data_IF_868576213792
#
_entry.id   IF_868576213792
#
_cell.length_a   1.000
_cell.length_b   1.000
_cell.length_c   1.000
_cell.angle_alpha   90.00
_cell.angle_beta   90.00
_cell.angle_gamma   90.00
#
_symmetry.space_group_name_H-M   'P 1'
#
loop_
_entity.id
_entity.type
_entity.pdbx_description
1 polymer ?
#
# COMPACT_ATOMS: atom_id res chain seq x y z
N UNK A 1 19.67 -10.77 43.87
CA UNK A 1 18.95 -9.50 43.25
C UNK A 1 20.77 -9.25 42.45
N UNK A 2 21.47 -10.03 41.16
CA UNK A 2 22.41 -9.50 40.63
C UNK A 2 22.28 -8.80 39.59
N UNK A 3 23.18 -7.64 39.98
CA UNK A 3 23.52 -6.40 39.06
C UNK A 3 23.81 -6.73 38.14
N UNK A 4 23.21 -6.59 36.78
CA UNK A 4 23.77 -6.42 35.30
C UNK A 4 25.72 -5.94 35.17
N UNK A 5 26.55 -6.60 34.48
CA UNK A 5 27.75 -6.54 35.40
C UNK A 5 27.94 -5.39 34.18
N UNK A 6 28.25 -4.02 34.22
CA UNK A 6 28.53 -3.04 33.13
C UNK A 6 29.60 -3.63 32.22
N UNK A 7 29.25 -3.71 31.00
CA UNK A 7 29.75 -3.31 29.84
C UNK A 7 30.31 -2.39 29.70
N UNK A 8 31.41 -2.09 29.22
CA UNK A 8 31.99 -0.74 29.50
C UNK A 8 31.01 0.37 28.53
N UNK A 9 30.81 1.21 29.19
CA UNK A 9 30.49 2.41 28.02
C UNK A 9 30.76 2.43 27.13
N UNK A 10 32.22 2.60 26.79
CA UNK A 10 32.91 2.46 25.40
C UNK A 10 32.70 1.82 24.21
N UNK A 11 32.33 0.64 25.07
CA UNK A 11 32.18 -0.76 24.21
C UNK A 11 30.50 -0.85 23.91
N UNK A 12 29.55 -0.16 24.49
CA UNK A 12 28.07 0.12 23.94
C UNK A 12 28.28 1.06 22.71
N UNK A 13 29.03 2.14 23.38
CA UNK A 13 28.92 3.93 22.22
C UNK A 13 29.86 2.89 21.17
N UNK A 14 30.67 2.23 21.14
CA UNK A 14 31.41 1.41 19.63
C UNK A 14 30.38 0.34 19.08
N UNK A 15 29.75 -0.30 19.79
CA UNK A 15 28.72 -1.31 19.05
C UNK A 15 27.52 -0.43 18.84
N UNK A 16 27.03 0.34 18.87
CA UNK A 16 25.83 1.53 18.68
C UNK A 16 26.49 2.30 17.58
N UNK A 17 27.70 2.71 17.43
CA UNK A 17 27.97 3.61 16.08
C UNK A 17 28.43 2.61 15.15
N UNK A 18 29.36 1.04 15.62
CA UNK A 18 29.07 0.21 14.39
C UNK A 18 28.03 -0.11 13.81
N UNK A 19 26.77 -0.24 14.36
CA UNK A 19 24.94 -0.38 14.18
C UNK A 19 25.05 0.72 13.25
N UNK A 20 25.37 2.07 13.49
CA UNK A 20 24.85 3.06 12.91
C UNK A 20 25.17 3.32 11.74
N UNK A 21 26.56 2.67 11.44
CA UNK A 21 27.48 2.79 10.08
C UNK A 21 26.86 1.59 9.69
N UNK A 22 26.71 0.56 9.86
CA UNK A 22 26.38 -0.69 9.16
C UNK A 22 25.03 -0.75 8.67
N UNK A 23 23.75 0.02 9.14
CA UNK A 23 22.99 0.46 8.60
C UNK A 23 22.69 1.65 7.49
N UNK A 24 23.70 2.82 7.60
CA UNK A 24 24.01 3.85 6.53
C UNK A 24 24.23 3.30 5.51
N UNK A 25 25.60 1.99 5.66
CA UNK A 25 26.00 0.89 4.79
C UNK A 25 24.84 0.43 3.78
N UNK A 26 24.06 0.07 4.51
CA UNK A 26 22.91 -0.91 3.85
C UNK A 26 22.17 0.13 3.73
N UNK A 27 21.45 1.30 3.99
CA UNK A 27 20.63 2.33 2.90
C UNK A 27 21.42 2.56 1.87
N UNK A 28 22.50 2.89 2.13
CA UNK A 28 22.80 3.30 0.90
C UNK A 28 23.18 2.49 -0.73
N UNK A 29 23.62 1.53 -0.34
CA UNK A 29 23.35 0.24 -1.27
C UNK A 29 21.59 -0.86 -1.53
N UNK A 30 21.29 -0.05 -0.48
CA UNK A 30 19.63 -0.93 -1.06
C UNK A 30 19.08 0.68 -1.88
N UNK A 31 19.24 2.11 -1.92
CA UNK A 31 19.23 3.12 -2.54
C UNK A 31 20.14 3.17 -3.71
N UNK A 32 20.95 2.56 -3.90
CA UNK A 32 21.73 1.87 -5.28
C UNK A 32 21.14 0.83 -6.03
N UNK A 33 20.67 0.13 -5.26
CA UNK A 33 20.09 -0.94 -5.87
C UNK A 33 18.73 -0.52 -6.66
N UNK A 34 17.58 0.39 -5.82
CA UNK A 34 16.90 0.86 -6.16
C UNK A 34 16.85 1.57 -7.50
N UNK A 35 17.46 2.68 -6.87
CA UNK A 35 17.92 3.81 -8.80
C UNK A 35 18.02 2.74 -9.73
N UNK A 36 19.39 1.92 -9.87
CA UNK A 36 19.68 0.95 -11.01
C UNK A 36 18.23 0.47 -11.07
N UNK A 37 17.78 -0.27 -10.61
CA UNK A 37 16.17 -1.11 -10.50
C UNK A 37 15.50 0.38 -10.71
N UNK A 38 15.89 1.50 -11.58
CA UNK A 38 14.56 2.75 -12.15
C UNK A 38 13.91 2.97 -10.98
N UNK A 39 13.87 2.47 -9.86
CA UNK A 39 12.91 2.98 -8.85
C UNK A 39 13.21 4.65 -8.80
N UNK A 40 12.91 6.11 -9.69
CA UNK A 40 13.58 7.36 -9.57
C UNK A 40 11.77 7.45 -9.45
N UNK A 41 12.14 8.80 -9.20
CA UNK A 41 10.97 10.02 -9.07
C UNK A 41 10.25 10.28 -10.16
N UNK A 42 11.46 10.61 -11.55
CA UNK A 42 10.85 10.82 -12.85
C UNK A 42 9.86 9.55 -12.86
N UNK A 43 10.01 8.19 -12.74
CA UNK A 43 9.65 7.43 -13.36
C UNK A 43 8.01 6.95 -12.70
N UNK A 44 8.20 6.85 -11.61
CA UNK A 44 6.81 7.04 -10.48
C UNK A 44 6.13 8.03 -11.05
N UNK A 45 6.17 9.30 -11.07
CA UNK A 45 5.47 10.49 -12.07
C UNK A 45 5.07 10.24 -13.27
N UNK A 46 5.73 9.57 -14.29
CA UNK A 46 5.03 9.32 -15.49
C UNK A 46 3.81 8.04 -15.13
N UNK A 47 4.29 6.74 -14.53
CA UNK A 47 3.48 5.71 -14.46
C UNK A 47 1.89 6.54 -13.53
N UNK A 48 2.48 7.33 -12.24
CA UNK A 48 1.19 8.29 -12.03
C UNK A 48 0.48 8.93 -13.29
N UNK A 49 0.87 9.91 -13.86
CA UNK A 49 0.06 10.37 -14.82
C UNK A 49 -0.66 9.49 -15.51
N UNK A 50 0.04 8.02 -16.06
CA UNK A 50 -0.61 7.08 -16.93
C UNK A 50 -1.74 6.76 -16.26
N UNK A 51 -0.89 6.29 -14.97
CA UNK A 51 -2.88 6.15 -14.16
C UNK A 51 -4.09 6.42 -14.04
N UNK A 52 -3.66 8.17 -14.26
CA UNK A 52 -4.95 9.45 -14.36
C UNK A 52 -5.02 8.93 -15.33
N UNK A 53 -4.37 8.83 -16.82
CA UNK A 53 -4.83 9.02 -17.29
C UNK A 53 -5.96 7.46 -18.25
N UNK A 54 -5.29 6.74 -17.58
CA UNK A 54 -6.04 5.58 -17.70
C UNK A 54 -8.09 5.32 -17.21
N UNK A 55 -7.69 6.01 -15.43
CA UNK A 55 -8.81 6.19 -14.69
C UNK A 55 -9.73 7.45 -15.99
N UNK A 56 -9.13 8.05 -16.46
CA UNK A 56 -9.90 9.38 -17.12
C UNK A 56 -10.83 8.34 -18.86
N UNK A 57 -9.76 7.63 -19.14
CA UNK A 57 -10.83 6.55 -20.38
C UNK A 57 -11.32 5.96 -19.19
N UNK A 58 -11.15 5.11 -18.26
CA UNK A 58 -12.27 4.25 -17.68
C UNK A 58 -13.42 4.85 -17.39
N UNK A 59 -13.48 6.45 -17.46
CA UNK A 59 -14.75 6.90 -16.68
C UNK A 59 -15.36 7.34 -17.63
N UNK A 60 -14.54 7.74 -18.90
CA UNK A 60 -15.46 8.16 -20.29
C UNK A 60 -16.35 6.28 -20.88
N UNK A 61 -15.39 5.82 -21.05
CA UNK A 61 -15.70 3.92 -21.51
C UNK A 61 -17.14 3.55 -20.59
N UNK A 62 -16.94 3.88 -19.60
CA UNK A 62 -18.17 2.57 -18.26
C UNK A 62 -19.08 3.98 -17.83
N UNK A 63 -19.12 5.24 -18.06
CA UNK A 63 -20.16 6.30 -17.71
C UNK A 63 -20.67 6.02 -16.84
N UNK A 64 -19.73 5.67 -15.25
CA UNK A 64 -20.41 5.74 -14.36
C UNK A 64 -20.04 7.15 -13.28
N UNK A 65 -19.82 7.97 -13.78
CA UNK A 65 -19.05 9.39 -13.06
C UNK A 65 -18.40 8.84 -12.35
N UNK A 66 -16.76 8.38 -12.71
CA UNK A 66 -15.45 8.33 -12.20
C UNK A 66 -15.56 7.67 -10.67
N UNK A 67 -16.48 7.10 -10.84
CA UNK A 67 -16.57 5.53 -9.58
C UNK A 67 -15.47 5.08 -9.65
N UNK A 68 -14.52 4.73 -10.54
CA UNK A 68 -13.82 3.87 -10.58
C UNK A 68 -12.46 4.90 -10.63
N UNK A 69 -11.85 4.53 -9.25
CA UNK A 69 -10.28 5.26 -9.51
C UNK A 69 -9.25 3.95 -9.56
N UNK A 70 -8.08 4.23 -10.01
CA UNK A 70 -6.88 3.06 -9.64
C UNK A 70 -6.07 3.41 -8.67
N UNK A 71 -6.11 2.42 -8.30
CA UNK A 71 -5.33 2.02 -6.85
C UNK A 71 -3.77 1.03 -6.90
N UNK A 72 -3.62 0.82 -5.93
CA UNK A 72 -2.50 -0.26 -5.97
C UNK A 72 -0.89 0.16 -6.58
N UNK A 73 0.30 -0.76 -6.85
CA UNK A 73 1.37 -0.34 -7.05
C UNK A 73 1.61 0.13 -8.71
N UNK A 74 0.71 -0.05 -9.62
CA UNK A 74 0.44 1.12 -10.40
C UNK A 74 0.11 2.54 -10.53
N UNK A 75 -1.00 2.78 -9.78
CA UNK A 75 -1.54 4.21 -9.42
C UNK A 75 -0.02 4.75 -8.49
N UNK A 76 0.66 3.97 -7.65
CA UNK A 76 1.72 4.62 -6.03
C UNK A 76 2.92 4.59 -7.14
N UNK A 77 3.12 4.65 -8.35
CA UNK A 77 4.21 4.83 -9.32
C UNK A 77 5.52 3.65 -8.36
N UNK A 78 5.23 2.57 -7.77
CA UNK A 78 6.03 1.73 -7.51
C UNK A 78 5.53 0.13 -8.14
N UNK A 79 4.93 0.13 -9.21
CA UNK A 79 4.57 -1.19 -10.07
C UNK A 79 5.77 -1.91 -10.92
N UNK A 80 7.52 -1.61 -10.42
CA UNK A 80 8.52 -2.43 -11.13
C UNK A 80 8.76 -3.38 -9.98
N UNK A 81 8.81 -4.20 -10.68
CA UNK A 81 9.09 -5.94 -10.53
C UNK A 81 10.50 -5.80 -9.41
N UNK A 82 10.45 -5.99 -7.70
CA UNK A 82 11.61 -6.55 -6.98
C UNK A 82 12.04 -8.06 -7.18
N UNK A 83 11.35 -8.74 -7.75
CA UNK A 83 11.98 -10.09 -8.30
C UNK A 83 13.03 -9.99 -9.40
N UNK A 84 13.12 -9.11 -10.29
CA UNK A 84 13.91 -8.69 -11.11
C UNK A 84 14.55 -7.82 -11.58
N UNK A 85 14.40 -7.01 -10.27
CA UNK A 85 15.23 -5.36 -9.77
C UNK A 85 15.66 -4.68 -11.06
N UNK A 86 14.66 -4.75 -12.19
CA UNK A 86 14.84 -4.25 -13.15
C UNK A 86 14.56 -2.82 -14.06
N UNK A 87 13.07 -2.55 -12.98
CA UNK A 87 12.40 -1.55 -13.36
C UNK A 87 11.47 -1.36 -14.50
N UNK A 88 10.97 -2.86 -14.56
CA UNK A 88 9.76 -3.15 -15.79
C UNK A 88 9.04 -3.78 -14.39
N UNK A 89 7.69 -3.28 -15.21
CA UNK A 89 6.66 -3.85 -14.38
C UNK A 89 6.51 -5.39 -15.04
N UNK A 90 6.48 -5.93 -13.86
CA UNK A 90 6.09 -7.49 -13.96
C UNK A 90 5.14 -7.81 -14.94
N UNK A 91 4.93 -9.02 -15.78
CA UNK A 91 4.02 -9.40 -16.39
C UNK A 91 2.96 -9.64 -15.89
N UNK A 92 2.82 -9.94 -14.49
CA UNK A 92 2.12 -10.45 -13.75
C UNK A 92 1.40 -9.37 -12.47
N UNK A 93 2.14 -8.22 -12.91
CA UNK A 93 1.94 -6.80 -12.70
C UNK A 93 0.09 -7.01 -12.78
N UNK A 94 -0.54 -6.25 -11.67
CA UNK A 94 -2.08 -6.33 -12.24
C UNK A 94 -2.30 -4.74 -11.92
N UNK A 95 -3.41 -4.44 -12.39
CA UNK A 95 -3.58 -3.16 -12.21
C UNK A 95 -5.01 -2.65 -11.23
N UNK A 96 -5.12 -2.75 -9.91
CA UNK A 96 -5.92 -2.17 -8.89
C UNK A 96 -6.55 -1.12 -9.46
N UNK A 97 -8.30 -1.63 -9.16
CA UNK A 97 -9.41 -0.63 -9.32
C UNK A 97 -10.19 -0.74 -8.06
N UNK A 98 -10.65 0.55 -7.10
CA UNK A 98 -11.59 0.63 -6.66
C UNK A 98 -12.84 1.42 -7.09
N UNK A 99 -14.19 0.95 -7.04
CA UNK A 99 -15.43 1.68 -7.12
C UNK A 99 -15.96 2.54 -6.15
N UNK A 100 -15.78 3.50 -6.23
CA UNK A 100 -16.26 3.98 -4.95
C UNK A 100 -17.95 4.85 -5.34
N UNK A 101 -18.74 3.67 -4.60
CA UNK A 101 -20.07 3.78 -4.77
C UNK A 101 -20.71 4.94 -3.48
N UNK A 102 -21.19 6.03 -4.00
CA UNK A 102 -21.81 6.86 -3.29
C UNK A 102 -23.27 6.47 -2.36
N UNK A 103 -22.84 6.96 -1.40
CA UNK A 103 -24.11 7.00 -0.38
C UNK A 103 -24.16 5.31 0.36
N UNK A 104 -22.88 4.33 -0.30
CA UNK A 104 -22.84 2.62 -0.03
C UNK A 104 -22.55 2.90 1.34
N UNK A 105 -22.87 2.50 1.63
CA UNK A 105 -22.85 2.02 3.63
C UNK A 105 -22.06 0.52 3.52
N UNK A 106 -20.64 0.30 4.44
CA UNK A 106 -20.49 -1.50 4.65
C UNK A 106 -20.34 -1.57 5.99
N UNK A 107 -21.43 -1.88 6.52
CA UNK A 107 -21.14 -2.69 8.05
C UNK A 107 -20.26 -3.80 8.28
N UNK A 108 -19.70 -3.83 9.25
CA UNK A 108 -18.25 -4.32 8.69
C UNK A 108 -19.06 -5.19 10.48
N UNK A 109 -18.59 -6.86 10.70
CA UNK A 109 -19.11 -7.24 11.92
C UNK A 109 -18.35 -6.99 12.68
N UNK A 110 -18.59 -6.69 14.08
CA UNK A 110 -17.96 -6.10 15.44
C UNK A 110 -17.64 -4.80 14.84
N UNK A 111 -17.81 -4.04 13.82
CA UNK A 111 -17.57 -2.44 13.97
C UNK A 111 -18.63 -1.81 14.41
N UNK A 112 -20.08 -2.21 14.21
CA UNK A 112 -21.23 -1.87 14.73
C UNK A 112 -21.36 -2.12 15.63
N UNK A 113 -21.53 -0.49 16.99
CA UNK A 113 -21.55 -0.89 18.34
C UNK A 113 -22.68 -0.82 18.90
N UNK A 114 -23.74 -0.37 17.90
CA UNK A 114 -25.15 0.13 18.47
C UNK A 114 -26.23 0.02 17.35
N UNK A 115 -27.35 0.24 17.95
CA UNK A 115 -28.67 0.31 16.97
C UNK A 115 -28.69 1.62 16.30
N UNK A 116 -28.42 2.41 16.40
CA UNK A 116 -28.71 4.05 15.96
C UNK A 116 -27.74 4.31 14.23
N UNK A 117 -28.87 4.78 14.05
CA UNK A 117 -28.30 5.32 12.06
C UNK A 117 -28.85 4.35 11.45
N UNK A 118 -27.51 4.38 10.07
CA UNK A 118 -27.48 2.85 9.57
C UNK A 118 -27.22 1.61 10.41
N UNK A 119 -26.75 1.29 11.53
CA UNK A 119 -26.05 0.54 12.22
C UNK A 119 -27.13 -0.36 12.81
N UNK A 120 -28.33 -0.54 11.98
CA UNK A 120 -29.14 -1.17 13.34
C UNK A 120 -29.78 -2.24 12.42
N UNK A 121 -30.37 -3.08 13.50
CA UNK A 121 -30.20 -5.12 14.10
C UNK A 121 -30.54 -5.60 12.38
N UNK A 122 -30.87 -4.96 11.66
CA UNK A 122 -31.38 -5.11 9.76
C UNK A 122 -30.44 -4.50 9.18
N UNK A 123 -29.35 -4.08 9.53
CA UNK A 123 -28.37 -3.90 8.71
C UNK A 123 -27.46 -5.27 8.35
N UNK A 124 -27.23 -5.04 7.33
CA UNK A 124 -26.04 -6.45 6.55
C UNK A 124 -24.84 -6.41 7.04
N UNK A 125 -24.12 -6.76 7.74
CA UNK A 125 -22.76 -6.91 8.49
C UNK A 125 -22.15 -7.97 7.85
N UNK A 126 -20.96 -7.55 7.16
CA UNK A 126 -20.21 -8.42 6.18
C UNK A 126 -19.32 -8.67 7.28
N UNK A 127 -18.36 -9.85 6.67
CA UNK A 127 -17.52 -10.96 7.50
C UNK A 127 -16.44 -10.40 7.06
N UNK A 128 -15.42 -9.95 7.32
CA UNK A 128 -13.45 -9.97 7.14
C UNK A 128 -13.22 -10.94 7.04
N UNK A 129 -12.60 -11.46 6.08
CA UNK A 129 -11.66 -12.89 6.00
C UNK A 129 -10.13 -12.08 5.30
N UNK A 130 -9.59 -12.58 6.07
CA UNK A 130 -7.70 -11.91 5.59
C UNK A 130 -8.25 -10.43 4.90
N UNK A 131 -8.32 -9.73 5.72
CA UNK A 131 -8.57 -8.03 5.22
C UNK A 131 -9.40 -7.88 4.24
N UNK A 132 -10.15 -8.83 3.74
CA UNK A 132 -11.26 -8.41 2.63
C UNK A 132 -13.01 -8.97 2.54
N UNK A 133 -13.66 -8.49 2.75
CA UNK A 133 -15.21 -7.96 3.19
C UNK A 133 -15.82 -8.49 1.49
N UNK A 134 -16.41 -9.33 0.84
CA UNK A 134 -16.99 -9.75 -0.19
C UNK A 134 -18.54 -9.35 -0.10
N UNK A 135 -18.76 -8.20 -0.78
CA UNK A 135 -20.40 -7.65 -1.34
C UNK A 135 -20.60 -8.36 -2.28
N UNK A 136 -21.96 -8.83 -2.49
CA UNK A 136 -23.00 -9.48 -3.82
C UNK A 136 -22.67 -8.24 -4.56
N UNK A 137 -22.13 -8.53 -5.83
CA UNK A 137 -22.16 -7.20 -6.94
C UNK A 137 -23.63 -7.01 -7.72
N UNK A 138 -23.97 -6.10 -7.64
CA UNK A 138 -25.14 -5.10 -8.18
C UNK A 138 -26.08 -4.67 -7.26
N UNK A 139 -25.63 -3.55 -6.59
CA UNK A 139 -26.52 -2.47 -6.02
C UNK A 139 -26.39 -1.09 -6.93
#
# INVERSE_FOLDING_TARGET
>A
AQRPGRQSLIAWIGASIDDSQQDRFLSEELHRLLSNARFTEERAECQQNLADWLQGVAGVLTQDGNRRQMTGSYAEGWANSLVQVNGRTAADSDNDWTVLVAGQEFHLEGGCKGKYGSCRDDATRLQVTKGHALVAVGA
#
